data_IF_815142981977
#
_entry.id   IF_815142981977
#
_cell.length_a   1.000
_cell.length_b   1.000
_cell.length_c   1.000
_cell.angle_alpha   90.00
_cell.angle_beta   90.00
_cell.angle_gamma   90.00
#
_symmetry.space_group_name_H-M   'P 1'
#
loop_
_entity.id
_entity.type
_entity.pdbx_description
1 polymer ?
#
# COMPACT_ATOMS: atom_id res chain seq x y z
N UNK A 1 -43.59 -39.39 -28.69
CA UNK A 1 -42.96 -39.06 -28.69
C UNK A 1 -42.34 -37.40 -28.16
N UNK A 2 -43.72 -36.33 -28.35
CA UNK A 2 -43.49 -34.96 -28.25
C UNK A 2 -43.50 -34.87 -26.68
N UNK A 3 -44.20 -35.70 -25.91
CA UNK A 3 -44.72 -36.14 -24.78
C UNK A 3 -43.39 -36.46 -23.62
N UNK A 4 -43.02 -37.53 -24.15
CA UNK A 4 -41.34 -38.00 -23.71
C UNK A 4 -40.44 -36.40 -23.45
N UNK A 5 -39.99 -35.87 -24.38
CA UNK A 5 -39.14 -34.82 -24.72
C UNK A 5 -39.75 -33.53 -23.47
N UNK A 6 -40.89 -33.58 -23.50
CA UNK A 6 -41.19 -32.87 -22.65
C UNK A 6 -41.39 -32.91 -20.80
N UNK A 7 -41.30 -34.07 -20.37
CA UNK A 7 -41.58 -34.84 -19.39
C UNK A 7 -39.62 -34.96 -18.63
N UNK A 8 -38.94 -34.99 -19.60
CA UNK A 8 -37.54 -35.27 -19.62
C UNK A 8 -37.05 -34.00 -19.20
N UNK A 9 -37.50 -32.78 -20.00
CA UNK A 9 -37.22 -31.28 -19.92
C UNK A 9 -37.33 -30.94 -18.20
N UNK A 10 -38.37 -30.99 -18.41
CA UNK A 10 -39.27 -30.97 -16.77
C UNK A 10 -38.45 -31.60 -15.59
N UNK A 11 -38.45 -32.82 -15.71
CA UNK A 11 -37.42 -33.78 -14.90
C UNK A 11 -35.95 -32.68 -14.78
N UNK A 12 -34.61 -32.44 -15.80
CA UNK A 12 -33.62 -31.98 -15.72
C UNK A 12 -33.89 -30.68 -14.82
N UNK A 13 -34.84 -29.59 -15.30
CA UNK A 13 -35.35 -28.27 -15.04
C UNK A 13 -35.37 -28.62 -13.05
N UNK A 14 -35.93 -29.50 -13.00
CA UNK A 14 -36.64 -29.84 -11.36
C UNK A 14 -34.87 -30.42 -10.41
N UNK A 15 -34.25 -31.14 -11.27
CA UNK A 15 -33.59 -31.84 -10.70
C UNK A 15 -32.12 -30.17 -10.42
N UNK A 16 -32.07 -29.15 -11.17
CA UNK A 16 -31.24 -28.29 -11.29
C UNK A 16 -31.68 -27.08 -10.12
N UNK A 17 -32.85 -26.96 -11.05
CA UNK A 17 -33.56 -25.99 -9.41
C UNK A 17 -33.40 -26.20 -8.06
N UNK A 18 -33.06 -27.87 -7.78
CA UNK A 18 -33.39 -27.86 -6.32
C UNK A 18 -31.48 -27.96 -5.96
N UNK A 19 -31.04 -28.66 -6.63
CA UNK A 19 -29.50 -27.93 -6.29
C UNK A 19 -29.02 -26.88 -6.12
N UNK A 20 -29.75 -25.61 -6.81
CA UNK A 20 -29.41 -24.25 -6.10
C UNK A 20 -29.90 -23.92 -5.05
N UNK A 21 -31.42 -24.76 -4.43
CA UNK A 21 -31.82 -24.46 -3.36
C UNK A 21 -30.83 -24.64 -1.89
N UNK A 22 -29.53 -25.59 -2.04
CA UNK A 22 -28.72 -25.18 -0.97
C UNK A 22 -28.02 -24.40 -0.94
N UNK A 23 -28.21 -23.21 -1.70
CA UNK A 23 -26.81 -22.94 -1.79
C UNK A 23 -27.30 -21.65 -1.05
N UNK A 24 -28.92 -21.42 -0.32
CA UNK A 24 -29.55 -20.60 0.53
C UNK A 24 -29.58 -21.15 1.67
N UNK A 25 -28.39 -21.75 2.27
CA UNK A 25 -28.26 -21.62 3.99
C UNK A 25 -28.26 -20.54 4.81
N UNK A 26 -29.65 -20.31 5.27
CA UNK A 26 -29.93 -19.31 5.83
C UNK A 26 -29.97 -19.99 7.48
N UNK A 27 -28.95 -19.63 7.90
CA UNK A 27 -28.39 -19.75 9.56
C UNK A 27 -28.20 -21.14 9.85
N UNK A 28 -27.46 -21.76 10.70
CA UNK A 28 -26.15 -21.17 11.71
C UNK A 28 -25.20 -21.00 10.84
N UNK A 29 -24.57 -21.02 9.89
CA UNK A 29 -23.16 -21.10 9.38
C UNK A 29 -22.60 -19.48 8.71
N UNK A 30 -23.83 -18.95 8.52
CA UNK A 30 -23.78 -17.49 8.15
C UNK A 30 -23.46 -16.21 9.86
N UNK A 31 -23.79 -16.96 10.51
CA UNK A 31 -23.82 -16.51 11.81
C UNK A 31 -21.95 -16.64 12.52
N UNK A 32 -22.05 -18.13 12.53
CA UNK A 32 -20.49 -18.46 12.94
C UNK A 32 -19.40 -17.83 11.80
N UNK A 33 -19.92 -17.48 10.71
CA UNK A 33 -18.80 -16.77 9.96
C UNK A 33 -18.67 -15.21 9.42
N UNK A 34 -19.86 -14.57 10.60
CA UNK A 34 -19.86 -13.44 10.69
C UNK A 34 -18.56 -12.44 11.08
N UNK A 35 -17.95 -11.66 10.59
CA UNK A 35 -16.70 -10.38 10.16
C UNK A 35 -15.49 -11.64 9.89
N UNK A 36 -15.21 -12.76 9.91
CA UNK A 36 -14.45 -13.22 9.41
C UNK A 36 -13.50 -12.89 8.15
N UNK A 37 -14.38 -12.45 6.79
CA UNK A 37 -13.15 -11.66 6.30
C UNK A 37 -12.50 -10.03 6.76
N UNK A 38 -13.11 -9.71 8.57
CA UNK A 38 -12.70 -8.16 8.48
C UNK A 38 -11.47 -8.79 9.31
N UNK A 39 -11.72 -9.74 9.72
CA UNK A 39 -11.03 -9.97 10.68
C UNK A 39 -9.32 -10.59 9.87
N UNK A 40 -10.02 -10.95 9.41
CA UNK A 40 -8.50 -11.63 8.21
C UNK A 40 -7.91 -10.60 7.06
N UNK A 41 -8.94 -9.58 6.71
CA UNK A 41 -8.04 -8.09 6.10
C UNK A 41 -7.23 -7.69 7.27
N UNK A 42 -7.64 -7.51 8.14
CA UNK A 42 -7.03 -6.69 9.50
C UNK A 42 -5.61 -7.65 9.87
N UNK A 43 -5.74 -8.78 10.09
CA UNK A 43 -4.45 -9.61 10.13
C UNK A 43 -3.52 -9.35 9.06
N UNK A 44 -3.90 -9.52 7.64
CA UNK A 44 -3.13 -9.26 6.64
C UNK A 44 -2.28 -7.73 6.62
N UNK A 45 -3.59 -6.66 6.80
CA UNK A 45 -2.67 -5.35 7.14
C UNK A 45 -1.80 -5.12 8.52
N UNK A 46 -2.01 -5.95 9.42
CA UNK A 46 -1.35 -5.91 11.01
C UNK A 46 -0.06 -6.16 10.90
N UNK A 47 0.67 -4.74 10.32
CA UNK A 47 2.22 -4.66 10.11
C UNK A 47 3.10 -5.74 11.06
N UNK A 48 2.73 -5.64 12.36
CA UNK A 48 3.54 -6.23 14.06
C UNK A 48 2.50 -6.65 14.59
N UNK A 49 2.08 -7.77 14.99
CA UNK A 49 1.18 -8.27 16.08
C UNK A 49 1.29 -8.37 16.71
N UNK A 50 2.66 -8.17 17.28
CA UNK A 50 3.38 -8.34 18.90
C UNK A 50 3.90 -7.21 18.98
N UNK A 51 3.88 -5.93 18.56
CA UNK A 51 4.05 -4.46 18.46
C UNK A 51 4.04 -3.78 20.29
N UNK A 52 2.41 -4.51 21.07
CA UNK A 52 2.47 -4.21 22.45
C UNK A 52 3.14 -4.69 23.73
N UNK A 53 4.16 -5.89 23.25
CA UNK A 53 4.85 -6.07 23.89
C UNK A 53 6.26 -6.38 23.84
N UNK A 54 6.80 -5.82 22.78
CA UNK A 54 8.14 -5.27 22.11
C UNK A 54 8.44 -3.97 22.91
N UNK A 55 9.53 -4.17 24.08
CA UNK A 55 9.89 -2.83 24.49
C UNK A 55 11.49 -2.43 24.10
N UNK A 56 11.70 -2.78 22.77
CA UNK A 56 12.96 -1.77 22.05
C UNK A 56 12.28 -0.60 21.89
N UNK A 57 13.51 0.84 22.04
CA UNK A 57 13.10 1.61 21.65
C UNK A 57 12.43 1.78 20.22
N UNK A 58 11.75 2.64 19.80
CA UNK A 58 12.11 2.85 18.20
C UNK A 58 13.13 3.78 18.19
N UNK A 59 13.80 3.24 17.31
CA UNK A 59 14.67 3.45 16.42
C UNK A 59 14.74 4.55 15.31
N UNK A 60 13.50 5.44 15.56
CA UNK A 60 13.26 6.08 14.61
C UNK A 60 13.80 7.34 14.59
N UNK A 61 13.33 8.35 13.74
CA UNK A 61 14.05 9.65 13.29
C UNK A 61 13.13 10.75 14.32
N UNK A 62 13.90 11.09 15.27
CA UNK A 62 13.29 12.27 15.96
C UNK A 62 12.31 13.04 15.62
N UNK A 63 11.15 13.50 16.68
CA UNK A 63 10.21 14.46 15.55
C UNK A 63 10.61 15.97 14.74
N UNK A 64 11.75 16.30 15.73
CA UNK A 64 12.25 17.35 15.00
C UNK A 64 12.78 17.29 14.05
N UNK A 65 13.84 16.49 14.06
CA UNK A 65 14.72 15.98 12.75
C UNK A 65 13.62 15.66 11.29
N UNK A 66 12.44 14.72 11.67
CA UNK A 66 11.11 14.34 10.76
C UNK A 66 10.64 15.79 10.36
N UNK A 67 10.17 16.90 11.25
CA UNK A 67 9.99 17.88 10.84
C UNK A 67 11.14 18.58 9.61
N UNK A 68 12.09 18.71 10.29
CA UNK A 68 13.30 19.48 9.34
C UNK A 68 13.73 18.75 8.14
N UNK A 69 13.24 17.50 7.96
CA UNK A 69 13.53 16.99 6.48
C UNK A 69 12.27 17.14 5.66
N UNK A 70 11.34 17.06 6.10
CA UNK A 70 9.73 17.71 5.28
C UNK A 70 9.77 18.96 4.91
N UNK A 71 10.59 19.86 6.00
CA UNK A 71 11.27 21.42 5.43
C UNK A 71 11.92 21.48 4.26
N UNK A 72 12.98 20.86 4.89
CA UNK A 72 13.85 20.44 3.79
C UNK A 72 13.36 20.33 2.52
N UNK A 73 12.49 19.01 2.72
CA UNK A 73 12.01 18.83 1.09
C UNK A 73 11.34 19.86 0.49
N UNK A 74 10.35 20.54 1.46
CA UNK A 74 9.70 21.74 0.55
C UNK A 74 10.13 23.04 -0.23
N UNK A 75 11.49 22.99 0.43
CA UNK A 75 12.53 24.03 0.48
C UNK A 75 13.17 23.97 -0.60
N UNK A 76 13.25 22.31 -0.88
CA UNK A 76 14.18 21.70 -2.45
C UNK A 76 12.87 22.08 -3.59
N UNK A 77 12.11 22.38 -3.67
CA UNK A 77 11.03 22.58 -4.86
C UNK A 77 11.09 24.04 -4.94
N UNK A 78 10.56 24.99 -3.92
CA UNK A 78 11.29 26.43 -3.53
C UNK A 78 12.33 27.34 -3.88
N UNK A 79 13.64 26.66 -3.99
CA UNK A 79 14.92 27.21 -4.02
C UNK A 79 15.61 25.74 -4.24
N UNK A 80 15.30 25.75 -5.70
CA UNK A 80 16.70 24.48 -6.20
C UNK A 80 17.70 25.25 -5.72
N UNK A 81 18.62 24.16 -4.66
CA UNK A 81 19.65 24.23 -4.19
C UNK A 81 20.94 24.48 -5.36
N UNK A 82 20.74 25.92 -5.86
CA UNK A 82 21.93 26.55 -6.56
C UNK A 82 23.23 25.20 -6.69
N UNK A 83 23.50 24.80 -8.38
CA UNK A 83 24.45 23.56 -8.57
C UNK A 83 25.74 23.98 -7.64
N UNK A 84 25.64 22.45 -7.16
CA UNK A 84 27.04 22.36 -6.22
C UNK A 84 27.69 22.16 -6.39
N UNK A 85 28.91 23.12 -7.35
CA UNK A 85 29.75 23.55 -8.13
C UNK A 85 30.37 24.45 -7.15
N UNK A 86 30.50 23.79 -5.66
CA UNK A 86 31.51 23.91 -4.97
C UNK A 86 33.06 23.93 -4.89
N UNK A 87 33.47 23.27 -6.03
CA UNK A 87 34.67 22.99 -6.85
C UNK A 87 34.87 24.09 -8.19
N UNK A 88 34.50 24.98 -8.13
CA UNK A 88 35.30 26.21 -8.98
C UNK A 88 36.79 26.44 -7.87
N UNK A 89 37.83 26.19 -7.89
CA UNK A 89 38.94 25.98 -7.06
C UNK A 89 39.60 26.92 -8.24
N UNK A 90 39.58 28.05 -8.28
CA UNK A 90 40.82 29.00 -9.44
C UNK A 90 42.28 28.35 -9.32
N UNK A 91 42.28 27.10 -10.45
CA UNK A 91 43.55 27.12 -10.76
C UNK A 91 44.26 28.36 -11.78
N UNK A 92 44.93 28.55 -11.30
CA UNK A 92 45.31 30.04 -12.08
C UNK A 92 46.04 29.58 -13.66
N UNK A 93 45.70 29.61 -14.58
CA UNK A 93 46.78 30.00 -16.02
C UNK A 93 47.44 31.51 -15.83
N UNK A 94 48.46 31.06 -15.25
CA UNK A 94 49.67 31.97 -15.89
C UNK A 94 49.85 33.13 -17.22
N UNK A 95 50.08 34.50 -16.52
CA UNK A 95 49.67 34.91 -17.81
C UNK A 95 49.94 36.40 -17.53
N UNK A 96 51.05 36.64 -16.94
CA UNK A 96 51.73 38.09 -17.69
C UNK A 96 50.86 39.47 -17.91
N UNK A 97 51.37 40.61 -17.34
CA UNK A 97 50.83 41.65 -17.45
C UNK A 97 50.72 42.77 -16.40
N UNK A 98 51.61 43.63 -16.39
CA UNK A 98 52.14 44.37 -15.45
C UNK A 98 51.43 45.95 -14.98
N UNK A 99 51.76 46.47 -13.99
CA UNK A 99 51.41 47.91 -13.36
C UNK A 99 51.42 48.40 -12.54
N UNK A 100 52.75 48.63 -12.20
CA UNK A 100 52.92 49.48 -10.75
C UNK A 100 52.28 51.22 -10.38
N UNK A 101 51.19 51.19 -9.81
CA UNK A 101 51.24 52.44 -8.85
C UNK A 101 49.97 52.03 -7.82
#
# INVERSE_FOLDING_TARGET
MKRLFILMRVGIGACIGSALTGCYTSTPQWDAQFGNAVTQVRAMQTLNPGASQDRDPVLGIDGKAGNEAMNQYDKSFRSPSGDANAYVIGVGTGGSGGGSR
#
